data_IF_955107459551
#
_entry.id   IF_955107459551
#
_cell.length_a   1.000
_cell.length_b   1.000
_cell.length_c   1.000
_cell.angle_alpha   90.00
_cell.angle_beta   90.00
_cell.angle_gamma   90.00
#
_symmetry.space_group_name_H-M   'P 1'
#
loop_
_entity.id
_entity.type
_entity.pdbx_description
1 polymer ?
#
# COMPACT_ATOMS: atom_id res chain seq x y z
N UNK A 1 -14.55 15.78 5.90
CA UNK A 1 -14.20 14.87 6.83
C UNK A 1 -14.22 13.33 6.75
N UNK A 2 -13.43 12.29 5.88
CA UNK A 2 -13.38 11.01 6.10
C UNK A 2 -13.18 10.45 7.80
N UNK A 3 -14.26 9.62 7.62
CA UNK A 3 -14.37 9.22 9.06
C UNK A 3 -13.17 7.76 9.53
N UNK A 4 -12.75 8.46 10.63
CA UNK A 4 -11.12 7.78 11.37
C UNK A 4 -12.21 6.52 11.47
N UNK A 5 -11.36 5.35 10.70
CA UNK A 5 -11.53 3.88 10.53
C UNK A 5 -11.10 3.37 12.01
N UNK A 6 -12.12 3.37 12.96
CA UNK A 6 -12.35 2.79 14.22
C UNK A 6 -11.89 1.44 13.79
N UNK A 7 -10.86 1.18 15.33
CA UNK A 7 -10.24 -0.77 15.21
C UNK A 7 -11.45 -1.52 15.42
N UNK A 8 -12.68 -1.30 15.97
CA UNK A 8 -13.53 -1.73 15.29
C UNK A 8 -14.63 -1.42 13.97
N UNK A 9 -13.63 -1.16 13.33
CA UNK A 9 -14.68 -1.01 11.74
C UNK A 9 -15.11 -2.78 11.49
N UNK A 10 -16.33 -3.52 11.33
CA UNK A 10 -16.99 -4.48 11.45
C UNK A 10 -16.62 -4.96 9.32
N UNK A 11 -15.87 -3.91 8.82
CA UNK A 11 -15.54 -4.58 7.39
C UNK A 11 -13.77 -5.19 7.15
N UNK A 12 -13.12 -4.36 8.44
CA UNK A 12 -11.87 -4.91 8.90
C UNK A 12 -12.21 -6.14 9.58
N UNK A 13 -12.66 -6.33 10.96
CA UNK A 13 -12.72 -7.39 11.54
C UNK A 13 -13.20 -8.53 10.51
N UNK A 14 -14.33 -8.28 9.46
CA UNK A 14 -14.83 -9.34 8.61
C UNK A 14 -13.55 -9.71 7.82
N UNK A 15 -12.54 -8.63 6.82
CA UNK A 15 -11.22 -9.19 6.33
C UNK A 15 -10.36 -9.93 7.03
N UNK A 16 -10.41 -9.34 8.27
CA UNK A 16 -8.98 -10.19 9.01
C UNK A 16 -9.82 -11.77 9.61
N UNK A 17 -10.93 -12.12 9.96
CA UNK A 17 -11.85 -13.12 9.94
C UNK A 17 -11.12 -14.38 9.00
N UNK A 18 -11.50 -14.67 8.14
CA UNK A 18 -11.65 -15.17 7.37
C UNK A 18 -9.88 -15.64 7.09
N UNK A 19 -8.63 -14.85 6.46
CA UNK A 19 -7.65 -15.18 6.68
C UNK A 19 -6.86 -15.91 7.55
N UNK A 20 -7.33 -15.50 8.90
CA UNK A 20 -7.23 -16.23 10.03
C UNK A 20 -7.78 -17.37 10.37
N UNK A 21 -8.64 -18.03 10.26
CA UNK A 21 -9.07 -19.09 9.78
C UNK A 21 -8.19 -20.06 8.93
N UNK A 22 -7.59 -19.50 7.73
CA UNK A 22 -6.66 -19.52 6.60
C UNK A 22 -5.49 -20.76 7.29
N UNK A 23 -4.87 -19.65 7.90
CA UNK A 23 -3.48 -19.22 8.61
C UNK A 23 -3.46 -20.56 9.42
N UNK A 24 -4.73 -21.30 9.90
CA UNK A 24 -4.50 -22.40 10.66
C UNK A 24 -3.92 -23.92 9.58
N UNK A 25 -3.77 -23.94 8.43
CA UNK A 25 -2.75 -24.91 7.57
C UNK A 25 -1.71 -25.19 8.31
N UNK A 26 -1.29 -26.10 8.92
CA UNK A 26 0.27 -26.44 9.04
C UNK A 26 1.48 -25.62 7.99
N UNK A 27 0.85 -25.71 6.58
CA UNK A 27 1.65 -25.59 5.39
C UNK A 27 2.07 -23.45 5.99
N UNK A 28 1.19 -23.10 6.45
CA UNK A 28 1.40 -21.56 6.83
C UNK A 28 2.02 -21.45 8.19
N UNK A 29 1.77 -22.08 8.79
CA UNK A 29 2.54 -21.83 10.03
C UNK A 29 3.67 -22.53 10.19
N UNK A 30 4.01 -23.14 9.44
CA UNK A 30 6.11 -23.64 9.03
C UNK A 30 6.83 -22.03 9.37
N UNK A 31 5.83 -20.80 8.63
CA UNK A 31 6.43 -19.60 8.89
C UNK A 31 7.41 -19.00 9.77
N UNK A 32 6.45 -19.12 10.89
CA UNK A 32 6.31 -19.16 12.21
C UNK A 32 6.70 -20.18 13.16
N UNK A 33 7.99 -20.11 13.64
CA UNK A 33 8.31 -21.08 14.57
C UNK A 33 7.84 -21.07 15.74
N UNK A 34 7.27 -20.06 16.24
CA UNK A 34 6.81 -20.13 17.78
C UNK A 34 5.61 -20.70 17.81
N UNK A 35 4.66 -20.14 16.85
CA UNK A 35 3.58 -20.13 16.26
C UNK A 35 2.63 -21.80 16.12
N UNK A 36 3.89 -22.16 15.17
CA UNK A 36 4.16 -23.94 14.89
C UNK A 36 3.64 -24.61 16.35
N UNK A 37 5.32 -24.12 16.88
CA UNK A 37 5.01 -25.40 18.40
C UNK A 37 3.83 -25.10 19.17
N UNK A 38 3.23 -24.15 19.40
CA UNK A 38 2.51 -23.96 20.27
C UNK A 38 1.19 -24.90 19.45
N UNK A 39 0.96 -24.43 18.18
CA UNK A 39 0.14 -25.68 17.28
C UNK A 39 0.32 -26.82 17.23
N UNK A 40 1.30 -27.58 17.02
CA UNK A 40 1.50 -28.90 17.12
C UNK A 40 1.44 -29.32 18.99
N UNK A 41 1.23 -28.51 20.18
CA UNK A 41 1.38 -28.67 21.37
C UNK A 41 -0.56 -28.40 21.32
N UNK A 42 -0.90 -27.58 20.91
CA UNK A 42 -2.36 -27.68 20.74
C UNK A 42 -3.18 -29.05 20.09
N UNK A 43 -2.40 -29.55 19.36
CA UNK A 43 -2.52 -30.70 18.41
C UNK A 43 -2.37 -32.04 19.50
N UNK A 44 -1.45 -32.42 19.90
CA UNK A 44 -0.52 -33.02 21.09
C UNK A 44 -1.95 -33.11 22.16
N UNK A 45 -2.07 -31.88 22.94
CA UNK A 45 -3.22 -32.14 23.85
C UNK A 45 -4.44 -32.31 23.32
N UNK A 46 -5.03 -31.97 22.74
CA UNK A 46 -6.09 -32.51 21.36
C UNK A 46 -6.13 -33.85 21.45
N UNK A 47 -4.80 -34.80 21.05
CA UNK A 47 -5.12 -35.86 20.82
C UNK A 47 -4.95 -37.04 22.35
N UNK A 48 -4.23 -36.33 23.40
CA UNK A 48 -4.39 -36.41 24.84
C UNK A 48 -5.78 -36.78 25.61
N UNK A 49 -7.12 -35.69 25.16
CA UNK A 49 -8.19 -35.68 25.31
C UNK A 49 -9.13 -37.07 25.26
N UNK A 50 -8.59 -37.88 23.92
CA UNK A 50 -9.91 -38.94 23.49
C UNK A 50 -9.19 -40.16 24.56
N UNK A 51 -7.99 -40.16 24.89
CA UNK A 51 -7.54 -41.30 26.26
C UNK A 51 -7.90 -40.92 27.68
N UNK A 52 -8.30 -39.77 28.19
CA UNK A 52 -8.62 -39.11 29.28
C UNK A 52 -9.28 -37.38 29.45
N UNK A 53 -9.92 -37.16 29.78
CA UNK A 53 -10.78 -36.47 29.49
C UNK A 53 -11.35 -35.30 30.46
N UNK A 54 -10.47 -34.81 31.59
CA UNK A 54 -11.05 -33.76 32.90
C UNK A 54 -11.30 -32.52 31.74
N UNK A 55 -12.58 -31.83 32.67
CA UNK A 55 -12.62 -30.43 32.62
C UNK A 55 -11.06 -29.62 32.90
N UNK A 56 -10.34 -29.63 32.94
CA UNK A 56 -9.29 -29.45 33.58
C UNK A 56 -8.30 -29.06 31.75
N UNK A 57 -8.23 -30.46 31.61
CA UNK A 57 -7.70 -30.52 29.92
C UNK A 57 -8.67 -30.59 29.03
N UNK A 58 -9.45 -30.04 28.99
CA UNK A 58 -10.59 -29.62 28.04
C UNK A 58 -10.42 -28.16 28.03
N UNK A 59 -10.62 -27.20 28.98
CA UNK A 59 -10.17 -25.55 29.27
C UNK A 59 -8.87 -25.95 28.79
N UNK A 60 -8.03 -26.41 28.99
CA UNK A 60 -6.35 -25.85 28.62
C UNK A 60 -6.23 -26.18 26.86
N UNK A 61 -6.94 -27.08 26.58
CA UNK A 61 -6.56 -27.69 25.04
C UNK A 61 -7.93 -26.37 24.24
N UNK A 62 -9.36 -25.71 25.23
CA UNK A 62 -9.87 -24.28 24.33
C UNK A 62 -8.74 -23.34 24.42
N UNK A 63 -8.20 -23.08 25.52
CA UNK A 63 -7.32 -21.75 25.40
C UNK A 63 -6.06 -22.01 24.51
N UNK A 64 -5.31 -23.30 24.16
CA UNK A 64 -4.64 -23.90 23.22
C UNK A 64 -4.70 -23.44 22.06
N UNK A 65 -6.09 -23.58 21.70
CA UNK A 65 -6.55 -23.07 20.37
C UNK A 65 -7.28 -21.81 20.42
N UNK A 66 -7.45 -21.28 21.52
CA UNK A 66 -7.79 -19.49 21.48
C UNK A 66 -6.36 -18.93 21.06
N UNK A 67 -5.37 -19.11 22.19
CA UNK A 67 -4.24 -18.20 21.28
C UNK A 67 -3.65 -18.56 20.11
N UNK A 68 -3.78 -19.60 19.29
CA UNK A 68 -3.50 -20.13 17.78
C UNK A 68 -4.30 -19.01 17.21
N UNK A 69 -5.77 -18.99 17.12
CA UNK A 69 -6.64 -18.31 16.51
C UNK A 69 -6.18 -16.80 16.67
N UNK A 70 -5.91 -16.39 18.32
CA UNK A 70 -5.76 -14.78 18.55
C UNK A 70 -4.88 -14.53 18.09
N UNK A 71 -3.96 -15.15 17.60
CA UNK A 71 -2.18 -14.48 16.82
C UNK A 71 -2.39 -14.84 15.79
N UNK A 72 -3.22 -15.78 15.38
CA UNK A 72 -3.59 -15.71 13.56
C UNK A 72 -4.31 -14.22 13.40
N UNK A 73 -5.35 -14.20 14.06
CA UNK A 73 -6.52 -13.11 13.76
C UNK A 73 -5.59 -11.68 14.08
N UNK A 74 -4.50 -11.62 15.31
CA UNK A 74 -3.85 -10.23 15.38
C UNK A 74 -3.09 -10.11 14.14
N UNK A 75 -2.32 -11.13 13.71
CA UNK A 75 -1.44 -10.67 12.12
C UNK A 75 -2.16 -10.66 11.05
N UNK A 76 -3.07 -11.37 10.94
CA UNK A 76 -4.35 -10.76 9.86
C UNK A 76 -4.96 -9.19 9.69
N UNK A 77 -4.86 -9.39 11.29
CA UNK A 77 -5.36 -7.41 11.32
C UNK A 77 -4.06 -6.86 11.29
N UNK A 78 -3.29 -6.73 11.47
CA UNK A 78 -2.37 -6.23 10.65
C UNK A 78 -1.60 -6.14 9.89
N UNK A 79 -1.90 -7.14 8.59
CA UNK A 79 -1.28 -7.31 7.52
C UNK A 79 -2.25 -6.50 6.59
N UNK A 80 -3.97 -6.56 6.90
CA UNK A 80 -4.71 -6.26 6.52
C UNK A 80 -5.01 -4.47 6.84
N UNK A 81 -4.17 -4.19 7.41
CA UNK A 81 -4.13 -2.56 7.54
C UNK A 81 -3.10 -1.93 6.43
N UNK A 82 -1.72 -3.05 6.49
CA UNK A 82 -0.66 -2.30 5.40
C UNK A 82 -1.46 -2.43 4.31
N UNK A 83 -1.96 -3.76 3.69
CA UNK A 83 -2.88 -3.60 2.41
C UNK A 83 -3.41 -2.79 2.01
N UNK A 84 -4.63 -2.61 2.93
CA UNK A 84 -5.42 -1.11 2.93
C UNK A 84 -5.09 -0.23 2.63
N UNK A 85 -3.98 0.51 3.24
CA UNK A 85 -3.23 1.50 2.30
C UNK A 85 -2.82 1.45 1.48
N UNK A 86 -1.61 0.61 1.43
CA UNK A 86 -1.09 0.31 0.21
C UNK A 86 -2.27 0.31 -1.27
N UNK A 87 -3.23 -0.28 -1.18
CA UNK A 87 -3.96 -0.56 -2.10
C UNK A 87 -4.91 0.74 -2.09
N UNK A 88 -5.20 1.43 -1.68
CA UNK A 88 -5.48 2.89 -1.33
C UNK A 88 -4.52 3.96 -2.45
N UNK A 89 -3.53 4.05 -2.12
CA UNK A 89 -2.80 4.34 -2.93
C UNK A 89 -1.73 4.19 -3.91
N UNK A 90 -2.31 2.88 -4.45
CA UNK A 90 -2.07 2.22 -5.70
C UNK A 90 -3.53 2.47 -6.83
N UNK A 91 -4.77 2.45 -6.12
CA UNK A 91 -5.65 2.93 -6.56
C UNK A 91 -5.73 4.21 -7.33
N UNK A 92 -5.07 5.63 -6.24
CA UNK A 92 -4.97 6.24 -7.27
C UNK A 92 -4.32 6.56 -8.36
N UNK A 93 -3.03 5.95 -8.59
CA UNK A 93 -2.21 6.17 -9.35
C UNK A 93 -2.80 5.61 -10.88
N UNK A 94 -3.43 4.60 -11.02
CA UNK A 94 -4.34 3.75 -11.71
C UNK A 94 -5.10 4.47 -12.88
N UNK A 95 -5.90 5.14 -12.22
CA UNK A 95 -6.82 5.85 -12.71
C UNK A 95 -6.68 7.66 -12.69
N UNK A 96 -5.58 7.94 -12.66
CA UNK A 96 -4.97 9.49 -13.02
C UNK A 96 -4.88 9.76 -14.43
N UNK A 97 -5.50 10.39 -15.23
CA UNK A 97 -4.98 10.73 -16.56
C UNK A 97 -3.62 11.72 -16.38
N UNK A 98 -3.20 11.45 -17.62
CA UNK A 98 -2.04 12.15 -18.23
C UNK A 98 -1.95 12.24 -18.92
N UNK A 99 -1.84 13.84 -19.85
CA UNK A 99 -1.62 14.58 -21.00
C UNK A 99 -0.55 14.28 -21.67
N UNK A 100 -0.18 13.05 -22.60
CA UNK A 100 1.16 13.15 -23.15
C UNK A 100 1.16 13.90 -24.26
N UNK A 101 2.46 14.46 -24.38
CA UNK A 101 2.53 14.92 -25.79
C UNK A 101 3.11 14.09 -26.94
N UNK A 102 2.15 13.73 -28.11
CA UNK A 102 2.92 13.27 -29.18
C UNK A 102 3.16 13.54 -30.27
N UNK A 103 3.87 13.83 -31.27
CA UNK A 103 4.19 14.63 -32.07
C UNK A 103 3.95 15.99 -31.97
N UNK A 104 4.21 16.72 -31.52
CA UNK A 104 2.69 18.05 -30.97
C UNK A 104 1.16 18.19 -31.32
N UNK A 105 0.62 16.81 -30.96
CA UNK A 105 -0.63 16.77 -30.73
C UNK A 105 -0.74 16.56 -28.82
N UNK A 106 -1.47 16.79 -28.06
CA UNK A 106 -2.08 16.13 -26.49
C UNK A 106 -3.06 15.43 -27.05
N UNK A 107 -2.34 13.94 -26.38
CA UNK A 107 -3.38 12.81 -25.87
C UNK A 107 -3.46 12.50 -24.78
N UNK A 108 -4.36 12.09 -24.49
CA UNK A 108 -4.96 11.58 -23.02
C UNK A 108 -4.38 10.61 -22.85
N UNK A 109 -3.86 10.17 -22.20
CA UNK A 109 -3.65 8.15 -21.53
C UNK A 109 -3.88 8.24 -20.05
N UNK A 110 -3.51 6.58 -19.91
CA UNK A 110 -3.46 6.40 -18.43
C UNK A 110 -2.04 6.48 -17.70
N UNK A 111 -1.70 7.17 -16.78
CA UNK A 111 -0.72 7.48 -15.96
C UNK A 111 0.11 5.73 -15.92
N UNK A 112 0.10 4.81 -16.12
CA UNK A 112 0.05 3.47 -16.43
C UNK A 112 0.63 2.76 -17.42
N UNK A 113 0.28 3.79 -18.33
CA UNK A 113 1.16 3.24 -20.05
C UNK A 113 2.22 4.37 -20.34
N UNK A 114 2.48 5.46 -19.33
CA UNK A 114 3.98 6.04 -19.90
C UNK A 114 5.09 5.27 -19.26
N UNK A 115 6.07 5.55 -20.40
CA UNK A 115 7.29 4.92 -20.06
C UNK A 115 8.57 6.29 -20.47
N UNK A 116 9.66 5.69 -19.45
CA UNK A 116 10.47 6.79 -19.78
C UNK A 116 10.55 7.12 -21.04
N UNK A 117 10.88 8.70 -21.37
CA UNK A 117 11.67 9.41 -22.28
C UNK A 117 9.94 10.22 -23.26
N UNK A 118 8.52 9.46 -22.40
CA UNK A 118 7.23 10.18 -22.13
C UNK A 118 7.45 11.80 -22.17
N UNK A 119 6.50 12.85 -22.64
CA UNK A 119 6.70 14.07 -22.22
C UNK A 119 5.33 14.50 -22.50
N UNK A 120 4.90 14.95 -20.84
CA UNK A 120 3.77 14.75 -19.85
C UNK A 120 3.72 16.36 -19.32
N UNK A 121 2.22 16.90 -20.26
CA UNK A 121 1.70 18.55 -19.67
C UNK A 121 1.25 18.27 -18.32
N UNK A 122 1.21 19.36 -17.65
CA UNK A 122 0.71 19.18 -15.71
C UNK A 122 0.44 20.82 -16.11
N UNK A 123 -0.29 21.02 -15.70
CA UNK A 123 -0.71 22.81 -15.63
C UNK A 123 -1.73 22.55 -13.79
N UNK A 124 -1.90 23.72 -13.44
CA UNK A 124 -2.53 24.19 -12.29
C UNK A 124 -3.46 23.57 -11.63
N UNK A 125 -3.59 22.39 -10.80
CA UNK A 125 -4.67 21.57 -9.86
C UNK A 125 -4.69 20.03 -10.59
N UNK A 126 -3.46 19.62 -11.60
CA UNK A 126 -3.25 18.71 -12.06
C UNK A 126 -2.08 17.70 -10.86
N UNK A 127 -2.38 16.38 -11.00
CA UNK A 127 -1.31 15.50 -10.43
C UNK A 127 -0.29 15.06 -10.95
N UNK A 128 0.79 15.08 -10.68
CA UNK A 128 1.74 14.53 -12.01
C UNK A 128 1.52 13.07 -11.56
N UNK A 129 1.43 12.48 -13.43
CA UNK A 129 1.31 11.08 -13.31
C UNK A 129 2.49 10.07 -12.94
N UNK A 130 3.41 10.51 -13.05
CA UNK A 130 4.34 9.57 -12.88
C UNK A 130 5.94 10.01 -12.67
N UNK A 131 6.66 9.62 -12.10
CA UNK A 131 8.24 10.85 -11.53
C UNK A 131 8.80 11.02 -12.83
N UNK A 132 9.66 12.22 -13.14
CA UNK A 132 10.39 12.76 -13.79
C UNK A 132 11.41 14.16 -14.18
N UNK A 133 11.56 14.74 -14.90
CA UNK A 133 12.25 15.65 -14.85
C UNK A 133 11.32 17.24 -15.68
N UNK A 134 11.14 18.66 -15.00
CA UNK A 134 10.57 19.02 -15.61
C UNK A 134 11.57 19.76 -17.00
N UNK A 135 11.52 19.48 -17.98
CA UNK A 135 11.90 19.90 -19.36
C UNK A 135 12.00 21.71 -19.82
N UNK A 136 10.35 22.19 -19.64
CA UNK A 136 10.01 23.26 -19.89
C UNK A 136 8.71 24.20 -18.65
N UNK A 137 9.63 25.64 -18.33
CA UNK A 137 8.41 25.80 -17.55
C UNK A 137 8.82 26.16 -16.17
N UNK A 138 8.15 26.26 -14.75
CA UNK A 138 8.70 27.04 -14.01
C UNK A 138 7.27 26.47 -13.39
N UNK A 139 6.92 25.96 -11.94
CA UNK A 139 5.70 25.89 -11.18
C UNK A 139 5.81 24.94 -9.76
N UNK A 140 4.89 25.74 -8.77
CA UNK A 140 5.22 25.29 -7.52
C UNK A 140 4.24 23.98 -7.04
N UNK A 141 4.75 23.18 -6.79
CA UNK A 141 4.47 22.03 -6.83
C UNK A 141 4.44 21.59 -4.88
N UNK A 142 2.91 20.90 -4.67
CA UNK A 142 2.33 20.40 -3.29
C UNK A 142 2.98 18.97 -3.24
N UNK A 143 4.12 18.88 -2.87
CA UNK A 143 4.48 17.63 -1.81
C UNK A 143 4.03 16.99 -0.96
N UNK A 144 3.15 17.38 -0.16
CA UNK A 144 2.55 17.15 1.34
C UNK A 144 2.41 15.80 1.33
N UNK A 145 1.74 15.02 -0.09
CA UNK A 145 1.23 13.69 -0.28
C UNK A 145 2.71 12.61 0.07
N UNK A 146 3.70 13.15 0.36
CA UNK A 146 5.43 12.12 0.19
C UNK A 146 5.71 12.76 1.33
N UNK A 147 5.95 14.48 1.52
CA UNK A 147 7.14 14.98 3.07
C UNK A 147 6.19 15.34 3.89
N UNK A 148 4.61 15.16 3.47
CA UNK A 148 3.82 15.82 4.88
C UNK A 148 4.51 17.20 5.17
N UNK A 149 4.77 17.61 4.64
CA UNK A 149 4.99 19.25 4.82
C UNK A 149 3.99 20.17 4.07
N UNK A 150 3.11 20.60 4.38
CA UNK A 150 2.09 21.36 3.61
C UNK A 150 2.78 23.02 3.05
N UNK A 151 4.00 23.36 2.57
CA UNK A 151 4.77 24.14 2.19
C UNK A 151 4.94 23.85 0.44
N UNK A 152 4.21 24.83 -0.14
CA UNK A 152 5.06 24.29 -2.00
C UNK A 152 6.33 24.67 -1.70
N UNK A 153 6.74 23.82 -2.91
CA UNK A 153 8.27 24.07 -3.39
C UNK A 153 8.14 23.86 -5.06
N UNK A 154 8.97 25.05 -5.46
CA UNK A 154 9.13 25.64 -6.52
C UNK A 154 10.14 24.43 -7.18
N UNK A 155 9.39 24.16 -8.76
CA UNK A 155 10.33 23.50 -9.25
C UNK A 155 10.55 24.23 -10.79
N UNK A 156 11.53 24.04 -11.28
CA UNK A 156 12.25 24.56 -12.77
C UNK A 156 12.57 23.80 -13.70
N UNK A 157 13.02 24.21 -14.85
CA UNK A 157 13.37 23.49 -16.43
C UNK A 157 14.91 23.62 -15.99
N UNK A 158 15.85 22.83 -16.14
CA UNK A 158 17.28 23.24 -16.36
C UNK A 158 18.38 23.77 -15.53
N UNK A 159 17.68 23.37 -13.76
CA UNK A 159 18.42 23.40 -12.93
C UNK A 159 18.24 21.83 -12.17
N UNK A 160 18.30 22.42 -10.93
CA UNK A 160 18.96 21.47 -10.07
C UNK A 160 17.55 20.81 -9.10
N UNK A 161 16.43 21.56 -9.53
CA UNK A 161 15.03 21.83 -8.76
C UNK A 161 13.88 20.97 -9.78
N UNK A 162 14.38 20.29 -10.80
CA UNK A 162 13.69 20.04 -12.25
C UNK A 162 13.21 18.68 -11.58
N UNK A 163 13.65 18.04 -10.51
CA UNK A 163 13.12 16.79 -10.48
C UNK A 163 11.70 16.64 -9.95
N UNK A 164 10.54 15.80 -10.44
CA UNK A 164 9.21 15.64 -9.89
C UNK A 164 8.72 14.19 -9.42
N UNK A 165 8.11 14.39 -8.43
CA UNK A 165 7.33 12.56 -7.54
C UNK A 165 6.14 12.10 -8.78
N UNK A 166 5.69 11.34 -8.72
CA UNK A 166 4.36 11.14 -9.61
C UNK A 166 3.41 11.17 -7.85
N UNK A 167 1.90 11.76 -7.78
CA UNK A 167 0.95 11.72 -6.96
C UNK A 167 1.57 13.13 -6.21
N UNK A 168 2.37 13.47 -6.61
CA UNK A 168 2.30 15.30 -6.06
C UNK A 168 1.35 16.16 -7.51
N UNK A 169 1.42 17.58 -6.49
CA UNK A 169 0.18 18.33 -7.19
C UNK A 169 0.54 19.74 -7.65
N UNK A 170 0.14 19.93 -9.30
CA UNK A 170 1.27 21.45 -9.56
C UNK A 170 0.08 22.15 -9.12
N UNK A 171 0.15 23.32 -8.17
CA UNK A 171 -0.18 24.54 -7.89
C UNK A 171 -0.46 25.50 -8.90
N UNK A 172 0.82 25.88 -9.62
CA UNK A 172 1.05 27.06 -10.61
C UNK A 172 1.23 26.90 -11.78
N UNK A 173 0.96 27.73 -12.68
CA UNK A 173 1.80 27.56 -14.01
C UNK A 173 1.46 25.93 -14.80
N UNK A 174 2.15 26.23 -16.13
CA UNK A 174 2.18 24.91 -16.91
C UNK A 174 3.57 24.49 -16.85
N UNK A 175 3.68 22.95 -16.91
CA UNK A 175 4.88 22.60 -17.13
C UNK A 175 4.91 21.23 -17.82
N UNK A 176 6.06 21.54 -18.43
CA UNK A 176 5.94 19.87 -19.44
C UNK A 176 7.34 18.91 -18.92
N UNK A 177 7.39 17.74 -18.14
CA UNK A 177 7.78 16.82 -17.50
C UNK A 177 8.35 15.68 -18.69
N UNK A 178 9.31 15.33 -18.44
CA UNK A 178 10.18 13.91 -18.93
C UNK A 178 9.74 13.06 -18.06
N UNK A 179 9.24 11.67 -18.43
CA UNK A 179 8.63 10.68 -17.39
C UNK A 179 10.11 9.95 -17.91
N UNK A 180 10.79 9.74 -16.39
CA UNK A 180 12.44 8.97 -15.88
C UNK A 180 11.90 7.70 -15.77
N UNK A 181 10.49 7.21 -15.50
CA UNK A 181 10.49 6.02 -14.16
C UNK A 181 9.81 5.34 -15.03
N UNK A 182 10.12 3.66 -15.07
CA UNK A 182 9.24 2.42 -15.84
C UNK A 182 8.13 2.33 -14.69
N UNK A 183 6.83 2.13 -15.46
CA UNK A 183 5.87 1.61 -14.65
C UNK A 183 6.20 0.66 -13.78
N UNK A 184 5.95 1.13 -12.25
CA UNK A 184 5.96 -0.26 -11.61
C UNK A 184 6.97 0.59 -10.35
N UNK A 185 8.22 1.37 -11.02
CA UNK A 185 9.42 1.46 -10.61
C UNK A 185 9.17 2.91 -9.63
N UNK A 186 8.27 3.76 -9.58
CA UNK A 186 7.77 5.14 -9.16
C UNK A 186 8.74 4.61 -7.75
N UNK A 187 8.62 6.49 -6.84
CA UNK A 187 8.77 6.53 -5.97
C UNK A 187 7.75 6.04 -4.87
N UNK A 188 6.60 5.96 -5.71
CA UNK A 188 5.07 5.90 -4.80
C UNK A 188 5.20 4.06 -5.05
N UNK A 189 6.09 3.68 -5.87
CA UNK A 189 5.44 1.93 -6.10
C UNK A 189 6.61 1.18 -5.31
N UNK A 190 8.00 2.55 -4.79
CA UNK A 190 9.18 1.66 -3.82
C UNK A 190 8.09 1.93 -2.58
N UNK A 191 7.83 2.91 -2.28
CA UNK A 191 6.87 3.37 -0.79
C UNK A 191 5.95 2.08 -0.51
N UNK A 192 5.11 1.54 -1.57
CA UNK A 192 3.85 0.67 -1.86
C UNK A 192 5.14 -0.30 -1.88
N UNK A 193 6.12 -1.00 -1.79
CA UNK A 193 6.42 -2.04 -2.19
C UNK A 193 7.20 -2.50 -0.88
N UNK A 194 7.67 -1.40 0.19
CA UNK A 194 7.88 -1.10 1.72
C UNK A 194 6.96 -2.24 2.65
N UNK A 195 5.65 -1.58 2.20
CA UNK A 195 4.41 -2.36 3.29
C UNK A 195 4.47 -3.67 2.89
#
# INVERSE_FOLDING_TARGET
MKPRSSIFDPALLKSALLPSLRKLDPRVQWGNPVMFTVYLGAMLCTALLFRSASFFEIQLVAWLWFTVLFANFAEALAESRGKAQADALRSMRVTTPARKLDDSAEVSVSASELRPGDRVICEAGDAIPADGEIIEGIASVDESAITGESAPVIRESGGDRSAVTGGTRVLSDRIVIRITCEPGKSFLDRMIALV
#
